data_IF_960947591228
#
_entry.id   IF_960947591228
#
_cell.length_a   1.000
_cell.length_b   1.000
_cell.length_c   1.000
_cell.angle_alpha   90.00
_cell.angle_beta   90.00
_cell.angle_gamma   90.00
#
_symmetry.space_group_name_H-M   'P 1'
#
loop_
_entity.id
_entity.type
_entity.pdbx_description
1 polymer ?
#
# COMPACT_ATOMS: atom_id res chain seq x y z
N UNK A 1 -8.66 18.03 -3.02
CA UNK A 1 -7.71 16.87 -3.06
C UNK A 1 -6.64 17.24 -1.27
N UNK A 2 -6.82 18.47 -0.82
CA UNK A 2 -6.64 18.64 0.65
C UNK A 2 -7.19 18.01 1.64
N UNK A 3 -8.09 17.70 1.47
CA UNK A 3 -9.03 16.80 2.59
C UNK A 3 -9.08 15.68 3.06
N UNK A 4 -8.64 14.67 1.19
CA UNK A 4 -8.67 13.34 1.71
C UNK A 4 -7.24 13.10 2.00
N UNK A 5 -6.10 13.96 2.29
CA UNK A 5 -4.79 13.93 2.54
C UNK A 5 -4.97 13.97 4.25
N UNK A 6 -6.35 14.09 5.00
CA UNK A 6 -6.43 14.57 6.19
C UNK A 6 -7.37 13.06 7.12
N UNK A 7 -7.75 12.43 5.94
CA UNK A 7 -8.81 11.22 6.34
C UNK A 7 -7.20 9.88 6.75
N UNK A 8 -7.38 9.63 8.09
CA UNK A 8 -6.31 8.97 8.65
C UNK A 8 -6.90 7.34 7.56
N UNK A 9 -7.75 7.03 7.30
CA UNK A 9 -7.89 5.65 6.54
C UNK A 9 -7.06 5.85 4.96
N UNK A 10 -6.92 7.10 4.45
CA UNK A 10 -6.21 7.31 3.17
C UNK A 10 -4.75 7.28 3.29
N UNK A 11 -4.40 8.07 4.31
CA UNK A 11 -2.72 8.08 4.88
C UNK A 11 -2.42 6.45 5.18
N UNK A 12 -3.59 5.49 5.63
CA UNK A 12 -2.94 4.38 6.17
C UNK A 12 -2.71 3.59 5.23
N UNK A 13 -3.84 3.77 4.02
CA UNK A 13 -3.86 2.88 2.60
C UNK A 13 -2.73 3.57 2.06
N UNK A 14 -2.19 4.85 1.62
CA UNK A 14 -1.38 5.49 0.81
C UNK A 14 0.10 4.81 1.13
N UNK A 15 0.30 4.81 2.77
CA UNK A 15 1.35 3.73 3.41
C UNK A 15 2.09 2.06 2.71
N UNK A 16 0.63 1.81 3.20
CA UNK A 16 0.64 0.09 3.08
C UNK A 16 0.82 0.34 1.57
N UNK A 17 0.60 0.91 0.77
CA UNK A 17 0.67 0.92 -0.85
C UNK A 17 2.27 1.21 -1.01
N UNK A 18 2.51 2.08 -0.60
CA UNK A 18 4.52 2.61 -0.73
C UNK A 18 5.16 1.59 -0.05
N UNK A 19 5.09 1.00 1.21
CA UNK A 19 5.83 0.27 1.38
C UNK A 19 5.60 -1.41 0.84
N UNK A 20 4.65 -1.77 0.04
CA UNK A 20 4.28 -2.78 -0.84
C UNK A 20 5.27 -2.88 -2.15
N UNK A 21 5.60 -0.99 -2.53
CA UNK A 21 6.24 -0.92 -3.64
C UNK A 21 7.44 -0.88 -3.17
N UNK A 22 8.19 -0.28 -1.63
CA UNK A 22 9.58 -0.57 -1.41
C UNK A 22 9.90 -2.05 -1.50
N UNK A 23 8.96 -2.94 -0.90
CA UNK A 23 9.51 -4.57 -0.54
C UNK A 23 9.23 -5.25 -2.42
N UNK A 24 8.63 -5.07 -3.19
CA UNK A 24 8.53 -5.02 -4.65
C UNK A 24 10.14 -4.76 -5.17
N UNK A 25 10.50 -3.11 -4.88
CA UNK A 25 11.70 -2.78 -5.63
C UNK A 25 12.76 -3.81 -4.66
N UNK A 26 13.23 -3.90 -3.03
CA UNK A 26 14.09 -4.48 -2.43
C UNK A 26 13.73 -6.32 -3.24
N UNK A 27 12.71 -7.04 -3.50
CA UNK A 27 13.09 -8.07 -4.12
C UNK A 27 13.85 -8.29 -5.53
N UNK A 28 13.28 -7.46 -6.45
CA UNK A 28 13.49 -7.12 -7.71
C UNK A 28 15.29 -6.50 -7.65
N UNK A 29 15.88 -5.70 -6.57
CA UNK A 29 17.26 -5.44 -6.57
C UNK A 29 18.32 -6.69 -5.73
N UNK A 30 17.47 -6.90 -4.53
CA UNK A 30 18.54 -7.98 -3.95
C UNK A 30 18.52 -8.81 -4.68
N UNK A 31 18.02 -9.06 -5.52
CA UNK A 31 17.85 -10.89 -5.97
C UNK A 31 17.64 -11.96 -5.41
N UNK A 32 17.31 -12.00 -3.99
CA UNK A 32 16.79 -12.87 -3.22
C UNK A 32 15.27 -12.92 -3.12
N UNK A 33 14.60 -13.62 -3.21
CA UNK A 33 13.19 -13.86 -3.75
C UNK A 33 12.83 -14.20 -2.43
N UNK A 34 13.21 -13.53 -1.20
CA UNK A 34 12.06 -14.16 -0.01
C UNK A 34 10.63 -14.60 -0.16
N UNK A 35 10.30 -15.53 0.04
CA UNK A 35 8.60 -15.57 -0.63
C UNK A 35 7.80 -14.85 0.62
N UNK A 36 8.38 -14.63 1.42
CA UNK A 36 7.72 -14.19 2.85
C UNK A 36 8.02 -12.48 2.66
N UNK A 37 8.77 -11.86 1.70
CA UNK A 37 8.49 -10.61 1.00
C UNK A 37 7.48 -10.07 -0.21
N UNK A 38 7.41 -11.44 -0.41
CA UNK A 38 7.11 -11.29 -2.02
C UNK A 38 5.04 -11.55 -1.66
N UNK A 39 5.29 -12.57 -0.77
CA UNK A 39 3.39 -12.44 -0.23
C UNK A 39 3.15 -11.04 1.07
N UNK A 40 3.91 -10.53 1.41
CA UNK A 40 4.24 -9.59 2.39
C UNK A 40 3.22 -8.17 1.47
N UNK A 41 4.52 -8.03 0.38
CA UNK A 41 4.34 -7.50 -0.86
C UNK A 41 2.85 -6.65 -1.66
N UNK A 42 2.51 -8.18 -1.57
CA UNK A 42 1.23 -8.55 -2.15
C UNK A 42 0.07 -8.14 -1.00
N UNK A 43 -0.09 -8.25 -0.15
CA UNK A 43 -0.90 -8.18 0.78
C UNK A 43 -0.85 -6.83 1.49
N UNK A 44 0.45 -6.05 1.66
CA UNK A 44 0.27 -5.12 1.79
C UNK A 44 -0.94 -3.73 0.35
N UNK A 45 -0.14 -3.96 -0.74
CA UNK A 45 -0.88 -3.55 -1.61
C UNK A 45 -2.13 -3.73 -1.85
N UNK A 46 -2.89 -4.88 -1.90
CA UNK A 46 -3.89 -4.98 -1.73
C UNK A 46 -4.92 -4.39 -0.43
N UNK A 47 -3.88 -4.29 0.34
CA UNK A 47 -4.58 -3.59 1.67
C UNK A 47 -4.63 -2.36 1.33
N UNK A 48 -3.72 -1.61 1.08
CA UNK A 48 -3.18 -0.13 0.51
C UNK A 48 -4.17 0.22 -0.35
N UNK A 49 -4.45 -0.44 -1.41
CA UNK A 49 -5.38 -0.12 -2.69
C UNK A 49 -7.49 0.14 -1.77
N UNK A 50 -7.15 -1.63 -1.27
CA UNK A 50 -8.75 -1.07 -0.94
C UNK A 50 -9.23 -0.54 0.53
N UNK A 51 -8.18 0.54 1.23
CA UNK A 51 -8.11 1.57 2.00
C UNK A 51 -8.43 2.72 1.48
N UNK A 52 -7.73 2.98 0.15
CA UNK A 52 -8.00 4.03 -0.61
C UNK A 52 -9.21 3.91 -1.35
N UNK A 53 -9.74 3.13 -1.63
CA UNK A 53 -10.89 2.59 -2.31
C UNK A 53 -12.01 3.11 -1.61
N UNK A 54 -12.01 2.58 -0.25
CA UNK A 54 -12.97 3.01 1.00
C UNK A 54 -12.81 4.53 1.43
N UNK A 55 -11.77 5.01 1.68
CA UNK A 55 -11.82 6.11 1.48
C UNK A 55 -12.01 7.27 0.47
N UNK A 56 -12.44 6.67 -0.65
CA UNK A 56 -12.60 7.28 -1.51
C UNK A 56 -14.56 7.32 -2.08
N UNK A 57 -14.84 6.46 -1.54
CA UNK A 57 -16.43 6.00 -1.21
C UNK A 57 -17.07 6.87 0.34
N UNK A 58 -15.88 7.45 1.04
CA UNK A 58 -16.40 7.78 1.94
C UNK A 58 -16.43 9.45 2.20
N UNK A 59 -15.92 9.63 0.75
CA UNK A 59 -16.19 11.62 0.45
C UNK A 59 -17.17 11.40 -0.41
N UNK A 60 -18.20 10.62 -0.84
CA UNK A 60 -19.27 10.81 -1.64
C UNK A 60 -20.53 10.47 -0.79
#
# INVERSE_FOLDING_TARGET
MLKKFNQLSFVIGAFFAITAVILFANELLSGMAEKINLYSAAAFLAFGVFMIYLSSKEES
#
